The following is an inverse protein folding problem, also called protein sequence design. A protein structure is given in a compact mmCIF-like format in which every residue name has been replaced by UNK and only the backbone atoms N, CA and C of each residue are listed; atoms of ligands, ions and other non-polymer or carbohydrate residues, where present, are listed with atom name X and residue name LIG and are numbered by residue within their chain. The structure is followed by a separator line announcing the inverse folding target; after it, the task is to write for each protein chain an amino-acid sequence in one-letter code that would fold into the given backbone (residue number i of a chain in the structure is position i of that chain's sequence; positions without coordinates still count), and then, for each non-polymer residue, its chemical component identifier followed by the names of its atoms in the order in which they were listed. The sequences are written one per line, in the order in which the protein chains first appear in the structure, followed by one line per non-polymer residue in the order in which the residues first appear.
data_IF_540574678761
#
_entry.id   IF_540574678761
#
_cell.length_a   1.000
_cell.length_b   1.000
_cell.length_c   1.000
_cell.angle_alpha   90.00
_cell.angle_beta   90.00
_cell.angle_gamma   90.00
#
_symmetry.space_group_name_H-M   'P 1'
#
loop_
_entity.id
_entity.type
_entity.pdbx_description
1 polymer ?
#
# COMPACT_ATOMS: atom_id res chain seq x y z
N UNK A 1 41.47 -116.51 50.46
CA UNK A 1 41.39 -117.19 51.55
C UNK A 1 42.57 -116.80 52.59
N UNK A 2 42.83 -115.89 53.38
CA UNK A 2 43.46 -115.76 54.74
C UNK A 2 43.61 -116.39 55.71
N UNK A 3 44.29 -117.19 55.99
CA UNK A 3 44.42 -118.21 57.44
C UNK A 3 45.41 -117.39 58.48
N UNK A 4 44.62 -117.01 59.76
CA UNK A 4 45.20 -116.07 60.41
C UNK A 4 45.27 -116.91 62.06
N UNK A 5 46.33 -117.22 62.85
CA UNK A 5 46.13 -118.17 63.94
C UNK A 5 46.40 -116.70 65.03
N UNK A 6 45.04 -116.93 66.18
CA UNK A 6 44.12 -115.97 66.96
C UNK A 6 44.21 -116.64 68.57
N UNK A 7 44.04 -115.34 69.23
CA UNK A 7 44.24 -115.35 71.02
C UNK A 7 43.10 -115.17 71.27
N UNK A 8 42.14 -115.46 71.78
CA UNK A 8 40.69 -115.07 72.28
C UNK A 8 40.48 -115.50 73.59
N UNK A 9 40.67 -114.82 74.95
CA UNK A 9 40.32 -115.26 76.50
C UNK A 9 41.40 -116.54 76.52
N UNK A 10 42.55 -116.35 75.88
CA UNK A 10 43.36 -117.47 76.36
C UNK A 10 44.17 -118.38 75.58
N UNK A 11 43.18 -118.79 74.87
CA UNK A 11 42.63 -120.04 73.33
C UNK A 11 43.09 -119.70 72.41
N UNK A 12 43.90 -120.41 71.69
CA UNK A 12 43.98 -120.33 70.28
C UNK A 12 43.51 -120.98 69.26
N UNK A 13 43.17 -120.30 68.20
CA UNK A 13 42.46 -120.70 67.30
C UNK A 13 42.65 -120.16 65.80
N UNK A 14 42.77 -121.08 64.63
CA UNK A 14 43.13 -120.75 62.99
C UNK A 14 41.73 -120.27 62.45
N UNK A 15 41.77 -119.07 62.28
CA UNK A 15 40.65 -118.02 61.81
C UNK A 15 41.04 -118.20 60.25
N UNK A 16 39.68 -118.87 59.44
CA UNK A 16 39.93 -118.76 57.73
C UNK A 16 38.62 -117.64 57.53
N UNK A 17 39.31 -116.64 56.69
CA UNK A 17 38.37 -115.50 56.07
C UNK A 17 39.06 -115.05 54.61
N UNK A 18 37.72 -114.54 53.79
CA UNK A 18 37.74 -114.24 52.51
C UNK A 18 38.34 -112.55 52.87
N UNK A 19 38.25 -111.63 54.17
CA UNK A 19 38.88 -110.71 53.99
C UNK A 19 40.48 -110.63 54.05
N UNK A 20 40.90 -108.98 54.49
CA UNK A 20 42.64 -109.44 54.12
C UNK A 20 43.06 -109.37 55.89
N UNK A 21 44.31 -109.82 55.87
CA UNK A 21 44.92 -110.08 57.42
C UNK A 21 43.92 -109.10 58.31
N UNK A 22 44.87 -107.70 58.43
CA UNK A 22 44.23 -106.50 59.38
C UNK A 22 42.89 -106.46 59.39
N UNK A 23 41.65 -106.52 58.90
CA UNK A 23 40.55 -106.63 59.11
C UNK A 23 40.20 -107.64 59.91
N UNK A 24 40.16 -109.05 59.49
CA UNK A 24 40.50 -110.26 60.79
C UNK A 24 40.81 -109.84 62.11
N UNK A 25 42.29 -109.49 62.19
CA UNK A 25 43.01 -108.84 63.31
C UNK A 25 42.24 -108.49 64.09
N UNK A 26 41.93 -107.33 63.35
CA UNK A 26 40.49 -106.12 64.31
C UNK A 26 39.02 -106.88 64.95
N UNK A 27 38.70 -107.44 63.57
CA UNK A 27 37.63 -108.54 64.49
C UNK A 27 37.71 -109.01 65.81
N UNK A 28 39.04 -109.93 65.50
CA UNK A 28 39.34 -110.63 66.64
C UNK A 28 39.81 -109.32 67.95
N UNK A 29 40.44 -108.45 68.15
CA UNK A 29 40.65 -107.24 68.69
C UNK A 29 39.27 -106.83 69.60
N UNK A 30 38.21 -106.83 68.70
CA UNK A 30 36.95 -106.41 69.21
C UNK A 30 36.58 -107.40 69.93
N UNK A 31 36.03 -108.44 69.28
CA UNK A 31 35.48 -109.52 70.16
C UNK A 31 36.25 -110.04 71.17
N UNK A 32 37.88 -110.57 71.58
CA UNK A 32 38.47 -110.77 72.55
C UNK A 32 38.32 -109.14 73.93
N UNK A 33 38.21 -108.40 73.41
CA UNK A 33 37.86 -107.14 74.11
C UNK A 33 36.31 -107.16 74.87
N UNK A 34 35.40 -107.54 74.08
CA UNK A 34 34.40 -107.59 74.49
C UNK A 34 33.68 -109.25 75.53
N UNK A 35 34.64 -110.16 74.92
CA UNK A 35 34.55 -111.20 76.15
C UNK A 35 35.37 -111.17 77.48
N UNK A 36 36.61 -110.52 77.48
CA UNK A 36 37.31 -110.10 78.34
C UNK A 36 36.56 -109.09 79.03
N UNK A 37 35.51 -107.84 78.75
CA UNK A 37 34.87 -107.19 79.25
C UNK A 37 33.43 -107.76 80.00
N UNK A 38 33.26 -108.82 79.40
CA UNK A 38 31.75 -110.01 79.66
C UNK A 38 32.55 -110.66 81.60
N UNK A 39 33.49 -110.79 80.85
CA UNK A 39 34.23 -112.02 82.33
C UNK A 39 34.60 -111.08 83.95
N UNK A 40 35.29 -110.02 83.02
CA UNK A 40 35.47 -108.74 84.18
C UNK A 40 34.15 -108.90 85.10
N UNK A 41 32.96 -108.27 84.50
CA UNK A 41 31.96 -107.77 85.13
C UNK A 41 31.07 -109.19 85.75
N UNK A 42 31.38 -110.03 85.43
CA UNK A 42 30.37 -111.61 85.85
C UNK A 42 31.62 -112.63 86.38
N UNK A 43 32.17 -112.37 87.06
CA UNK A 43 33.26 -113.65 87.65
C UNK A 43 31.94 -114.80 87.95
N UNK A 44 31.16 -115.02 87.88
CA UNK A 44 30.22 -116.23 88.17
C UNK A 44 29.74 -117.09 86.55
N UNK A 45 30.61 -116.01 85.80
CA UNK A 45 29.79 -117.03 84.67
C UNK A 45 31.02 -118.08 83.94
N UNK A 46 30.49 -118.94 83.49
CA UNK A 46 31.23 -120.04 82.11
C UNK A 46 32.06 -118.87 81.39
N UNK A 47 33.61 -119.90 81.06
CA UNK A 47 33.80 -119.34 78.91
C UNK A 47 32.85 -119.29 78.37
N UNK A 48 31.75 -120.73 78.49
CA UNK A 48 30.83 -120.84 77.26
C UNK A 48 29.89 -119.74 77.52
N UNK A 49 29.10 -119.54 78.66
CA UNK A 49 27.92 -118.39 78.97
C UNK A 49 28.64 -117.16 78.48
N UNK A 50 29.33 -117.12 78.91
CA UNK A 50 30.29 -115.41 78.64
C UNK A 50 30.50 -115.26 76.74
N UNK A 51 31.05 -116.37 75.93
CA UNK A 51 30.91 -115.92 75.37
C UNK A 51 29.42 -116.24 74.61
N UNK A 52 28.69 -117.04 74.30
CA UNK A 52 27.02 -116.55 74.60
C UNK A 52 26.99 -115.38 74.78
N UNK A 53 26.92 -115.03 75.60
CA UNK A 53 26.32 -113.00 75.83
C UNK A 53 27.32 -112.03 75.21
N UNK A 54 27.97 -112.52 74.65
CA UNK A 54 29.26 -111.58 74.04
C UNK A 54 28.18 -111.67 72.32
N UNK A 55 27.73 -113.16 72.08
CA UNK A 55 27.44 -113.57 70.78
C UNK A 55 26.27 -112.38 70.46
N UNK A 56 25.51 -112.54 71.53
CA UNK A 56 24.08 -112.25 71.59
C UNK A 56 24.13 -110.71 71.96
N UNK A 57 24.93 -109.92 72.40
CA UNK A 57 25.48 -108.22 72.22
C UNK A 57 25.64 -108.09 70.83
N UNK A 58 26.80 -108.97 70.36
CA UNK A 58 27.06 -108.35 68.77
C UNK A 58 26.08 -108.66 68.41
N UNK A 59 25.40 -109.59 68.17
CA UNK A 59 24.00 -109.65 67.20
C UNK A 59 23.17 -108.85 67.40
N UNK A 60 22.80 -108.31 69.01
CA UNK A 60 22.28 -106.87 68.99
C UNK A 60 22.40 -105.47 68.42
N UNK A 61 24.00 -105.09 68.53
CA UNK A 61 24.80 -104.12 67.93
C UNK A 61 24.82 -104.50 66.42
N UNK A 62 24.74 -105.55 65.69
CA UNK A 62 24.40 -105.87 64.84
C UNK A 62 22.75 -105.55 63.89
N UNK A 63 21.84 -106.04 64.47
CA UNK A 63 20.77 -105.44 64.35
C UNK A 63 20.40 -103.92 64.75
N UNK A 64 20.50 -103.43 65.32
CA UNK A 64 20.54 -101.76 65.28
C UNK A 64 21.79 -101.34 64.52
N UNK A 65 22.05 -101.52 64.28
CA UNK A 65 23.39 -101.17 62.77
C UNK A 65 22.35 -101.18 61.20
N UNK A 66 21.94 -102.78 61.40
CA UNK A 66 21.15 -102.36 60.08
C UNK A 66 20.04 -101.80 59.93
N UNK A 67 19.03 -101.56 61.68
CA UNK A 67 18.25 -100.81 61.51
C UNK A 67 18.73 -99.34 60.57
N UNK A 68 19.45 -98.95 61.58
CA UNK A 68 20.39 -97.43 60.97
C UNK A 68 20.98 -97.07 59.88
N UNK A 69 21.33 -98.41 59.04
CA UNK A 69 21.35 -98.55 57.78
C UNK A 69 19.91 -98.19 56.61
N UNK A 70 18.98 -99.29 57.27
CA UNK A 70 18.16 -99.04 56.48
C UNK A 70 17.16 -97.84 56.45
N UNK A 71 17.32 -96.94 57.78
CA UNK A 71 16.91 -95.73 58.10
C UNK A 71 17.65 -94.29 56.76
N UNK A 72 19.36 -94.97 56.89
CA UNK A 72 20.11 -93.73 55.92
C UNK A 72 19.26 -93.93 54.60
N UNK A 73 19.54 -95.43 54.28
CA UNK A 73 19.06 -95.44 53.03
C UNK A 73 17.65 -94.84 52.52
N UNK A 74 16.71 -95.36 53.29
CA UNK A 74 15.41 -94.18 53.26
C UNK A 74 15.35 -92.82 53.55
N UNK A 75 16.43 -92.12 53.98
CA UNK A 75 16.92 -90.35 53.87
C UNK A 75 17.43 -90.35 52.29
N UNK A 76 18.71 -91.34 52.12
CA UNK A 76 19.73 -90.99 51.08
C UNK A 76 18.29 -91.32 49.45
N UNK A 77 17.33 -92.07 48.95
CA UNK A 77 16.49 -92.34 48.35
C UNK A 77 15.58 -91.07 48.62
N UNK A 78 15.46 -90.58 49.41
CA UNK A 78 14.39 -89.42 49.83
C UNK A 78 15.38 -87.77 49.22
N UNK A 79 16.40 -87.92 49.39
CA UNK A 79 17.26 -87.06 49.47
C UNK A 79 17.65 -87.01 47.69
N UNK A 80 18.30 -88.15 47.17
CA UNK A 80 18.15 -88.30 45.47
C UNK A 80 16.75 -87.65 44.89
N UNK A 81 15.60 -88.34 44.87
CA UNK A 81 14.87 -87.70 44.39
C UNK A 81 14.38 -85.80 44.77
N UNK A 82 14.85 -85.36 45.76
CA UNK A 82 14.54 -84.26 45.88
C UNK A 82 15.81 -83.47 45.21
N UNK A 83 17.06 -83.86 44.93
CA UNK A 83 17.95 -83.09 44.20
C UNK A 83 17.34 -83.27 42.45
N UNK A 84 16.58 -84.71 42.37
CA UNK A 84 15.97 -84.83 40.84
C UNK A 84 15.01 -83.15 40.69
N UNK A 85 14.05 -83.45 41.16
CA UNK A 85 13.26 -82.75 40.95
C UNK A 85 13.42 -81.12 41.10
N UNK A 86 14.74 -80.66 42.09
CA UNK A 86 15.50 -80.00 41.95
C UNK A 86 16.01 -78.94 40.92
N UNK A 87 16.61 -80.54 40.13
CA UNK A 87 17.34 -80.20 39.26
C UNK A 87 16.30 -79.77 37.74
N UNK A 88 14.93 -80.43 37.70
CA UNK A 88 14.17 -79.95 37.07
C UNK A 88 13.56 -78.82 37.34
N UNK A 89 13.16 -78.44 37.83
CA UNK A 89 13.03 -76.92 38.39
C UNK A 89 14.02 -75.78 38.09
N UNK A 90 15.03 -76.14 38.28
CA UNK A 90 16.25 -75.55 38.03
C UNK A 90 16.61 -74.93 36.35
N UNK A 91 15.99 -76.14 35.89
CA UNK A 91 16.38 -76.27 34.03
C UNK A 91 15.15 -75.29 33.70
N UNK A 92 13.55 -75.26 34.17
CA UNK A 92 12.84 -74.41 34.13
C UNK A 92 12.72 -73.59 33.97
N UNK A 93 13.03 -73.00 35.50
CA UNK A 93 13.58 -71.52 35.51
C UNK A 93 14.90 -70.58 34.44
N UNK A 94 15.40 -71.85 34.47
CA UNK A 94 16.80 -71.65 33.23
C UNK A 94 15.85 -70.66 31.50
N UNK A 95 15.44 -71.82 31.28
CA UNK A 95 14.15 -71.73 30.00
C UNK A 95 13.40 -70.52 30.10
N UNK A 96 12.70 -70.10 31.49
CA UNK A 96 11.94 -69.60 31.83
C UNK A 96 12.46 -67.82 31.74
N UNK A 97 13.53 -67.78 31.95
CA UNK A 97 14.69 -66.63 32.10
C UNK A 97 14.83 -66.65 30.31
N UNK A 98 14.82 -67.04 29.77
CA UNK A 98 16.02 -66.91 28.45
C UNK A 98 14.80 -66.64 27.66
N UNK A 99 13.32 -67.25 27.43
CA UNK A 99 11.87 -66.72 26.80
C UNK A 99 12.09 -65.03 27.42
N UNK A 100 11.99 -65.02 29.14
CA UNK A 100 11.96 -63.38 29.17
C UNK A 100 12.89 -62.24 28.53
N UNK A 101 14.06 -62.75 28.42
CA UNK A 101 15.35 -62.27 27.96
C UNK A 101 15.04 -62.12 26.34
N UNK A 102 14.80 -63.20 25.89
CA UNK A 102 14.15 -62.67 24.55
C UNK A 102 13.21 -61.77 24.15
N UNK A 103 12.13 -61.92 25.04
CA UNK A 103 11.27 -61.21 24.87
C UNK A 103 11.36 -59.36 25.16
N UNK A 104 11.95 -59.67 26.53
CA UNK A 104 12.54 -58.38 26.62
C UNK A 104 13.13 -57.67 25.56
N UNK A 105 14.61 -58.07 25.17
CA UNK A 105 15.10 -57.64 24.03
C UNK A 105 14.57 -57.33 22.42
N UNK A 106 13.42 -58.03 22.04
CA UNK A 106 12.71 -57.59 20.91
C UNK A 106 11.70 -56.37 21.45
N UNK A 107 11.13 -56.10 22.83
CA UNK A 107 10.91 -54.59 22.85
C UNK A 107 11.71 -53.66 23.40
N UNK A 108 12.79 -53.96 23.54
CA UNK A 108 13.57 -53.14 23.87
C UNK A 108 14.34 -52.42 22.19
N UNK A 109 14.27 -53.72 21.04
CA UNK A 109 14.41 -53.35 19.47
C UNK A 109 13.29 -52.02 19.05
N UNK A 110 12.19 -52.60 19.66
CA UNK A 110 11.20 -51.55 19.32
C UNK A 110 10.82 -49.96 19.75
N UNK A 111 11.41 -50.08 21.23
CA UNK A 111 11.46 -48.91 21.83
C UNK A 111 12.49 -48.23 21.15
N UNK A 112 13.65 -48.49 20.51
CA UNK A 112 15.03 -48.24 20.16
C UNK A 112 14.46 -47.51 18.90
N UNK A 113 13.60 -48.18 17.80
CA UNK A 113 13.52 -47.83 16.55
C UNK A 113 12.35 -46.46 16.62
N UNK A 114 11.46 -46.47 17.81
CA UNK A 114 10.49 -45.44 17.86
C UNK A 114 11.33 -44.35 18.59
N UNK A 115 12.34 -44.83 19.42
CA UNK A 115 13.25 -43.54 19.88
C UNK A 115 14.37 -43.06 18.93
N UNK A 116 14.46 -43.29 17.78
CA UNK A 116 15.26 -43.33 16.52
C UNK A 116 13.94 -42.22 15.56
N UNK A 117 12.66 -42.87 15.83
CA UNK A 117 12.41 -41.66 14.71
C UNK A 117 11.36 -40.70 15.45
N UNK A 118 11.51 -40.67 16.57
CA UNK A 118 11.61 -38.95 17.77
C UNK A 118 12.42 -38.21 17.31
N UNK A 119 13.81 -38.93 17.41
CA UNK A 119 15.08 -38.03 17.47
C UNK A 119 14.96 -37.30 15.96
N UNK A 120 14.02 -38.18 15.42
CA UNK A 120 14.49 -37.47 13.19
C UNK A 120 13.30 -36.53 13.24
N UNK A 121 12.15 -36.08 14.18
CA UNK A 121 10.96 -35.47 14.13
C UNK A 121 11.46 -34.58 15.13
N UNK A 122 12.07 -34.53 15.92
CA UNK A 122 12.96 -33.61 17.16
C UNK A 122 13.96 -32.88 16.00
N UNK A 123 14.73 -33.39 15.24
CA UNK A 123 15.59 -32.46 14.46
C UNK A 123 14.91 -31.52 13.15
N UNK A 124 13.64 -32.29 12.65
CA UNK A 124 13.11 -31.44 11.97
C UNK A 124 12.35 -30.33 11.84
N UNK A 125 11.80 -30.52 13.92
CA UNK A 125 10.99 -29.49 14.50
C UNK A 125 11.81 -28.27 14.48
N UNK A 126 13.10 -28.73 15.04
CA UNK A 126 14.25 -27.67 15.37
C UNK A 126 14.61 -26.55 14.19
N UNK A 127 14.66 -27.48 12.86
CA UNK A 127 14.89 -26.81 11.18
C UNK A 127 13.77 -26.14 10.93
N UNK A 128 12.31 -26.47 11.28
CA UNK A 128 10.81 -25.45 11.07
C UNK A 128 11.12 -24.26 12.34
N UNK A 129 11.41 -24.47 13.48
CA UNK A 129 11.90 -23.50 14.21
C UNK A 129 12.07 -22.60 14.18
N UNK A 130 13.77 -23.01 13.22
CA UNK A 130 14.48 -21.32 12.85
C UNK A 130 14.01 -20.76 11.69
N UNK A 131 13.20 -21.65 10.96
CA UNK A 131 12.47 -21.05 9.72
C UNK A 131 11.33 -20.50 10.28
N UNK A 132 11.07 -20.62 11.18
CA UNK A 132 9.78 -19.60 11.47
C UNK A 132 9.98 -18.77 12.32
N UNK A 133 11.22 -18.46 13.02
CA UNK A 133 11.83 -17.28 13.37
C UNK A 133 12.03 -16.44 12.47
N UNK A 134 12.78 -16.69 11.06
CA UNK A 134 13.24 -15.67 10.12
C UNK A 134 11.77 -15.32 9.28
N UNK A 135 10.54 -16.14 9.07
CA UNK A 135 9.06 -15.95 8.64
C UNK A 135 8.97 -14.68 10.03
N UNK A 136 8.76 -14.33 11.14
CA UNK A 136 8.41 -13.32 11.94
C UNK A 136 9.46 -12.12 11.85
N UNK A 137 10.51 -12.34 11.45
CA UNK A 137 11.75 -10.96 11.19
C UNK A 137 11.39 -10.64 9.57
N UNK A 138 10.80 -11.36 8.56
CA UNK A 138 10.27 -10.48 7.69
C UNK A 138 8.64 -10.15 7.64
N UNK A 139 7.56 -10.39 8.33
CA UNK A 139 6.55 -10.36 8.62
C UNK A 139 6.86 -8.71 9.46
N UNK A 140 7.52 -8.41 10.75
CA UNK A 140 8.07 -7.36 11.24
C UNK A 140 8.61 -5.79 10.14
N UNK A 141 9.35 -6.50 9.20
CA UNK A 141 10.09 -6.01 8.04
C UNK A 141 8.50 -5.41 7.09
N UNK A 142 8.22 -6.33 6.65
CA UNK A 142 7.22 -5.93 5.72
C UNK A 142 5.87 -4.99 6.58
N UNK A 143 5.23 -5.51 7.79
CA UNK A 143 4.94 -4.49 8.42
C UNK A 143 5.57 -3.16 8.37
N UNK A 144 6.79 -2.53 8.58
CA UNK A 144 6.93 -1.60 8.33
C UNK A 144 7.37 -0.83 7.66
N UNK A 145 7.41 -1.98 6.42
CA UNK A 145 7.27 -1.05 4.67
C UNK A 145 5.96 -0.59 4.68
N UNK A 146 5.13 -1.55 4.81
CA UNK A 146 3.46 -1.36 4.94
C UNK A 146 3.31 0.15 5.45
N UNK A 147 3.59 0.46 6.49
CA UNK A 147 3.03 1.77 7.20
C UNK A 147 4.38 2.82 6.68
N UNK A 148 5.53 2.74 6.14
CA UNK A 148 6.14 3.36 5.06
C UNK A 148 5.53 3.98 3.96
N UNK A 149 4.96 3.06 3.20
CA UNK A 149 4.25 3.08 2.04
C UNK A 149 3.46 4.25 2.16
N UNK A 150 1.81 3.66 3.33
CA UNK A 150 0.86 4.52 3.74
C UNK A 150 0.73 5.93 4.04
N UNK A 151 2.00 6.14 4.52
CA UNK A 151 2.83 7.49 4.92
C UNK A 151 3.25 8.11 3.44
N UNK A 152 3.95 7.54 2.79
CA UNK A 152 4.12 8.26 1.33
C UNK A 152 3.12 8.44 0.13
N UNK A 153 2.20 7.46 0.26
CA UNK A 153 1.15 7.65 -0.30
C UNK A 153 -0.03 8.73 0.00
N UNK A 154 0.05 9.22 1.60
CA UNK A 154 -0.43 10.68 1.73
C UNK A 154 -0.07 11.85 1.61
N UNK A 155 1.06 11.64 1.79
CA UNK A 155 2.28 12.56 0.82
C UNK A 155 1.74 13.15 -0.08
N UNK A 156 2.10 12.47 -1.33
CA UNK A 156 1.65 11.62 -2.57
C UNK A 156 0.01 12.55 -2.49
N UNK A 157 -0.62 12.02 -2.06
CA UNK A 157 -2.14 12.61 -2.07
C UNK A 157 -2.21 14.21 -1.93
N UNK A 158 -1.85 14.51 -0.90
CA UNK A 158 -1.88 16.02 -0.52
C UNK A 158 -0.91 16.46 -1.71
N UNK A 159 -0.03 16.68 -1.97
CA UNK A 159 1.10 16.88 -3.15
C UNK A 159 0.31 17.02 -4.61
N UNK A 160 -0.98 15.83 -4.76
CA UNK A 160 -1.53 15.99 -6.30
C UNK A 160 -2.64 17.31 -5.82
N UNK A 161 -3.61 17.38 -4.80
CA UNK A 161 -4.42 18.65 -4.19
C UNK A 161 -3.89 19.61 -4.88
N UNK A 162 -2.41 20.19 -4.17
CA UNK A 162 -1.81 21.13 -4.41
C UNK A 162 -1.57 21.30 -5.92
N UNK A 163 -0.67 20.23 -6.11
CA UNK A 163 -0.96 20.49 -8.09
C UNK A 163 -2.32 21.03 -8.77
N UNK A 164 -3.32 20.09 -8.57
CA UNK A 164 -4.64 20.64 -9.05
C UNK A 164 -5.23 22.35 -9.15
N UNK A 165 -4.57 22.59 -7.71
CA UNK A 165 -5.06 24.15 -7.49
C UNK A 165 -4.13 25.01 -7.80
N UNK A 166 -2.61 24.74 -8.24
CA UNK A 166 -1.88 25.42 -9.27
C UNK A 166 -2.19 25.15 -10.01
N UNK A 167 -2.77 24.16 -11.10
CA UNK A 167 -3.42 24.22 -12.62
C UNK A 167 -4.49 25.18 -12.46
N UNK A 168 -5.30 24.85 -11.89
CA UNK A 168 -6.55 25.84 -11.27
C UNK A 168 -6.06 27.43 -11.86
N UNK A 169 -5.58 27.95 -11.02
CA UNK A 169 -4.86 29.13 -10.89
C UNK A 169 -4.04 29.54 -12.21
N UNK A 170 -3.46 28.41 -12.96
CA UNK A 170 -2.65 28.88 -13.77
C UNK A 170 -3.91 29.04 -15.20
N UNK A 171 -5.10 28.22 -15.40
CA UNK A 171 -6.51 28.47 -16.11
C UNK A 171 -6.80 29.64 -16.69
N UNK A 172 -7.08 29.82 -14.78
CA UNK A 172 -7.30 31.53 -14.34
C UNK A 172 -6.73 33.14 -14.84
N UNK A 173 -5.20 32.26 -14.94
CA UNK A 173 -3.64 33.77 -15.27
C UNK A 173 -3.81 33.61 -16.79
N UNK A 174 -4.18 32.32 -17.29
CA UNK A 174 -4.14 32.71 -18.67
C UNK A 174 -5.87 33.10 -19.25
N UNK A 175 -6.85 33.20 -18.61
CA UNK A 175 -8.14 34.08 -18.99
C UNK A 175 -7.85 35.02 -18.77
N UNK A 176 -7.53 35.80 -18.00
CA UNK A 176 -7.12 37.06 -17.55
C UNK A 176 -6.30 38.00 -18.60
N UNK A 177 -5.02 37.26 -18.88
CA UNK A 177 -3.94 37.26 -20.03
C UNK A 177 -4.62 37.41 -21.09
N UNK A 178 -5.41 36.55 -21.34
CA UNK A 178 -6.14 37.01 -22.36
C UNK A 178 -7.18 37.89 -22.78
N UNK A 179 -8.02 38.46 -21.74
CA UNK A 179 -9.03 39.43 -21.48
C UNK A 179 -7.93 40.79 -21.46
N UNK A 180 -6.87 40.57 -21.01
CA UNK A 180 -6.13 41.87 -20.75
C UNK A 180 -5.56 42.35 -22.21
N UNK A 181 -4.91 41.13 -23.29
CA UNK A 181 -4.76 41.31 -24.49
C UNK A 181 -5.79 41.94 -25.28
N UNK A 182 -7.15 41.23 -24.93
CA UNK A 182 -8.27 42.18 -25.68
C UNK A 182 -8.22 43.69 -25.91
N UNK A 183 -8.26 43.59 -23.92
CA UNK A 183 -8.47 45.44 -23.81
C UNK A 183 -7.42 46.24 -24.48
N UNK A 184 -6.36 45.56 -24.65
CA UNK A 184 -5.35 46.63 -24.73
C UNK A 184 -5.52 46.79 -26.31
N UNK A 185 -6.17 45.87 -27.41
CA UNK A 185 -6.10 46.39 -28.76
C UNK A 185 -7.21 46.90 -29.09
N UNK A 186 -8.42 46.91 -27.87
CA UNK A 186 -9.40 47.71 -28.05
C UNK A 186 -9.51 49.33 -27.32
N UNK A 187 -8.30 49.27 -26.65
CA UNK A 187 -7.67 50.98 -26.24
C UNK A 187 -6.89 51.29 -27.55
N UNK A 188 -6.12 50.74 -27.87
CA UNK A 188 -5.43 50.62 -29.28
C UNK A 188 -6.12 51.45 -30.34
N UNK A 189 -7.21 50.63 -30.41
CA UNK A 189 -8.23 50.85 -31.78
C UNK A 189 -9.03 52.13 -31.33
N UNK A 190 -9.11 53.26 -29.88
CA UNK A 190 -9.91 53.62 -29.62
C UNK A 190 -8.96 55.16 -29.28
N UNK A 191 -7.73 54.87 -29.61
CA UNK A 191 -6.60 55.88 -29.81
C UNK A 191 -6.41 55.84 -30.77
N UNK A 192 -6.59 55.11 -31.93
CA UNK A 192 -6.39 55.51 -33.26
C UNK A 192 -8.22 56.20 -33.76
N UNK A 193 -9.23 55.51 -33.01
CA UNK A 193 -10.08 56.45 -33.71
C UNK A 193 -10.21 58.08 -32.96
N UNK A 194 -9.47 58.11 -32.29
CA UNK A 194 -9.80 59.49 -31.48
C UNK A 194 -8.41 60.37 -31.89
N UNK A 195 -7.13 60.16 -32.46
CA UNK A 195 -6.76 60.51 -33.43
C UNK A 195 -7.14 60.85 -34.74
N UNK A 196 -7.76 60.08 -35.48
CA UNK A 196 -8.46 60.26 -36.90
C UNK A 196 -9.98 61.74 -36.65
N UNK A 197 -10.24 61.66 -35.39
CA UNK A 197 -11.47 62.61 -34.68
C UNK A 197 -10.76 63.67 -34.10
N UNK A 198 -9.42 63.64 -34.17
CA UNK A 198 -9.11 64.85 -33.86
C UNK A 198 -8.52 65.64 -35.23
N UNK A 199 -8.07 65.25 -36.59
CA UNK A 199 -7.39 65.33 -37.45
C UNK A 199 -8.77 65.62 -38.49
N UNK A 200 -10.13 65.05 -38.57
CA UNK A 200 -11.13 65.97 -38.70
C UNK A 200 -11.66 66.60 -38.66
N UNK A 201 -11.36 66.90 -37.12
CA UNK A 201 -11.86 68.39 -36.20
C UNK A 201 -11.08 69.56 -37.06
N UNK A 202 -9.70 69.21 -36.80
CA UNK A 202 -8.89 70.01 -37.75
C UNK A 202 -9.15 70.66 -39.13
N UNK A 203 -9.32 69.39 -39.94
CA UNK A 203 -9.95 69.70 -41.29
C UNK A 203 -11.30 70.99 -41.55
N UNK A 204 -12.59 70.18 -40.55
CA UNK A 204 -13.40 71.14 -40.34
C UNK A 204 -13.45 72.67 -39.88
N UNK A 205 -12.16 72.85 -38.95
CA UNK A 205 -12.23 74.06 -38.62
C UNK A 205 -11.43 74.96 -39.69
N UNK A 206 -10.50 74.59 -40.17
CA UNK A 206 -9.84 75.17 -41.32
C UNK A 206 -10.79 75.58 -42.69
N UNK A 207 -11.87 74.54 -42.48
CA UNK A 207 -13.03 74.79 -43.66
C UNK A 207 -13.94 76.13 -43.34
N UNK A 208 -14.45 76.02 -42.03
CA UNK A 208 -14.98 76.99 -41.07
C UNK A 208 -14.82 78.36 -41.49
N UNK A 209 -13.34 78.69 -41.30
CA UNK A 209 -12.53 79.35 -41.35
C UNK A 209 -12.42 80.05 -42.98
N UNK A 210 -12.13 79.31 -44.00
CA UNK A 210 -12.37 79.50 -45.22
C UNK A 210 -13.97 80.07 -45.87
N UNK A 211 -14.51 79.55 -45.06
CA UNK A 211 -16.34 79.45 -45.26
C UNK A 211 -16.15 81.48 -44.39
N UNK A 212 -15.65 81.56 -43.32
CA UNK A 212 -15.36 83.37 -43.09
C UNK A 212 -15.27 83.98 -43.43
N UNK A 213 -14.09 83.71 -44.22
CA UNK A 213 -13.26 84.65 -45.09
C UNK A 213 -14.17 84.75 -46.62
N UNK A 214 -14.72 83.59 -47.14
CA UNK A 214 -15.61 84.36 -48.31
C UNK A 214 -17.19 84.82 -48.07
N UNK A 215 -17.60 84.50 -46.48
CA UNK A 215 -18.43 85.29 -46.22
C UNK A 215 -18.35 86.90 -45.91
N UNK A 216 -17.21 87.18 -45.36
CA UNK A 216 -16.60 88.92 -45.81
C UNK A 216 -16.30 89.48 -46.88
N UNK A 217 -15.50 88.42 -47.99
CA UNK A 217 -15.45 89.08 -49.27
C UNK A 217 -16.79 89.38 -50.03
N UNK A 218 -17.62 88.34 -49.65
CA UNK A 218 -19.26 88.54 -50.11
C UNK A 218 -19.89 89.77 -49.51
N UNK A 219 -19.62 89.82 -48.65
CA UNK A 219 -19.93 90.83 -47.73
C UNK A 219 -19.94 92.35 -48.05
N UNK A 220 -18.86 91.97 -48.23
CA UNK A 220 -17.69 93.76 -48.95
C UNK A 220 -18.23 94.29 -50.61
N UNK A 221 -18.26 93.09 -51.29
CA UNK A 221 -19.38 92.86 -52.62
C UNK A 221 -21.05 93.43 -52.19
N UNK A 222 -21.53 93.07 -51.81
CA UNK A 222 -22.42 93.43 -51.01
C UNK A 222 -22.71 95.18 -51.20
N UNK A 223 -21.97 95.38 -49.67
CA UNK A 223 -21.83 97.11 -49.47
C UNK A 223 -21.27 97.80 -50.71
N UNK A 224 -20.39 97.46 -51.80
CA UNK A 224 -20.10 98.07 -53.13
C UNK A 224 -21.43 98.17 -53.74
N UNK A 225 -22.14 96.91 -54.28
CA UNK A 225 -23.40 96.90 -55.05
C UNK A 225 -24.47 98.21 -54.18
N UNK A 226 -25.12 98.08 -53.01
CA UNK A 226 -26.06 98.91 -52.40
C UNK A 226 -25.46 100.37 -52.33
N UNK A 227 -23.95 100.79 -52.34
CA UNK A 227 -23.59 101.88 -52.76
C UNK A 227 -23.50 102.38 -54.25
N UNK A 228 -23.51 101.76 -54.96
CA UNK A 228 -23.95 101.70 -56.65
C UNK A 228 -25.28 101.80 -56.60
N UNK A 229 -26.11 101.30 -55.92
CA UNK A 229 -27.78 101.30 -56.35
C UNK A 229 -28.38 102.85 -55.64
N UNK A 230 -27.85 103.10 -54.86
CA UNK A 230 -27.97 104.73 -54.33
C UNK A 230 -27.67 105.75 -55.39
N UNK A 231 -26.48 105.34 -56.08
CA UNK A 231 -26.15 106.52 -57.01
C UNK A 231 -26.63 106.62 -58.31
N UNK A 232 -27.16 105.52 -58.87
CA UNK A 232 -28.21 105.24 -59.81
C UNK A 232 -29.68 105.65 -59.62
N UNK A 233 -30.27 105.45 -58.05
CA UNK A 233 -31.14 105.50 -58.12
C UNK A 233 -31.38 107.83 -57.67
N UNK A 234 -30.66 108.07 -57.83
CA UNK A 234 -30.03 109.81 -57.33
C UNK A 234 -29.89 110.28 -58.58
N UNK A 235 -29.31 109.57 -59.79
CA UNK A 235 -28.93 110.28 -61.33
C UNK A 235 -30.98 110.51 -61.64
N UNK A 236 -31.47 109.02 -61.19
CA UNK A 236 -32.83 108.87 -62.28
C UNK A 236 -33.66 110.05 -61.89
N UNK A 237 -33.47 110.17 -60.15
CA UNK A 237 -34.38 111.43 -59.60
C UNK A 237 -34.45 112.17 -60.38
N UNK A 238 -32.99 113.19 -60.24
CA UNK A 238 -32.73 114.07 -61.32
C UNK A 238 -33.00 114.37 -62.48
N UNK A 239 -33.13 113.04 -63.33
CA UNK A 239 -33.40 113.23 -64.70
C UNK A 239 -34.95 113.44 -64.81
N UNK A 240 -35.73 112.68 -63.85
CA UNK A 240 -37.45 112.99 -63.77
C UNK A 240 -37.63 114.56 -63.44
N UNK A 241 -36.66 114.93 -62.30
CA UNK A 241 -36.80 116.48 -62.04
C UNK A 241 -37.16 117.59 -63.18
N UNK A 242 -35.95 117.06 -64.32
CA UNK A 242 -35.15 117.82 -65.00
C UNK A 242 -36.17 118.22 -66.48
N UNK A 243 -36.93 116.75 -66.75
CA UNK A 243 -37.55 116.61 -67.63
C UNK A 243 -39.08 116.61 -66.78
N UNK A 244 -39.71 117.29 -66.56
CA UNK A 244 -40.93 117.85 -65.41
C UNK A 244 -40.78 119.74 -66.02
N UNK A 245 -39.31 119.98 -65.69
CA UNK A 245 -38.80 121.73 -66.24
C UNK A 245 -38.95 121.89 -67.62
N UNK A 246 -38.45 120.50 -68.81
CA UNK A 246 -38.55 120.86 -70.00
C UNK A 246 -40.10 121.20 -70.30
N UNK A 247 -41.28 120.42 -69.96
CA UNK A 247 -42.49 120.31 -70.13
C UNK A 247 -43.22 121.73 -69.65
N UNK A 248 -42.45 122.09 -68.29
CA UNK A 248 -42.77 123.37 -68.39
C UNK A 248 -43.02 124.52 -68.99
N UNK A 249 -41.54 124.89 -69.41
CA UNK A 249 -41.53 125.37 -70.57
C UNK A 249 -41.54 125.45 -71.61
N UNK A 250 -42.12 124.33 -72.08
CA UNK A 250 -42.68 124.00 -74.17
C UNK A 250 -43.99 124.96 -73.58
N UNK A 251 -44.48 124.31 -72.58
CA UNK A 251 -46.34 124.82 -72.42
C UNK A 251 -46.39 126.20 -72.82
N UNK A 252 -45.20 126.74 -71.83
CA UNK A 252 -45.38 128.59 -71.76
C UNK A 252 -45.05 129.03 -73.43
N UNK A 253 -44.22 128.15 -73.91
CA UNK A 253 -43.72 128.85 -75.45
C UNK A 253 -45.17 128.18 -76.61
N UNK A 254 -45.92 127.92 -76.00
CA UNK A 254 -47.07 127.71 -77.08
C UNK A 254 -48.27 128.34 -76.78
N UNK A 255 -48.70 129.22 -75.35
CA UNK A 255 -49.17 130.26 -75.69
C UNK A 255 -49.10 131.26 -75.91
N UNK A 256 -47.47 131.48 -75.86
CA UNK A 256 -47.17 132.70 -76.36
C UNK A 256 -47.01 133.02 -78.20
N UNK A 257 -47.02 131.89 -78.16
CA UNK A 257 -47.25 131.95 -80.15
C UNK A 257 -48.42 132.06 -80.46
N UNK A 258 -49.16 131.54 -80.00
CA UNK A 258 -50.69 131.81 -80.07
C UNK A 258 -51.44 133.24 -80.26
N UNK A 259 -50.60 134.18 -78.90
CA UNK A 259 -51.50 135.21 -78.69
C UNK A 259 -50.27 136.38 -79.85
N UNK A 260 -49.19 135.94 -80.34
CA UNK A 260 -48.31 136.47 -81.48
C UNK A 260 -49.47 136.47 -82.70
N UNK A 261 -49.83 135.06 -83.13
CA UNK A 261 -50.44 135.10 -84.50
C UNK A 261 -52.16 135.49 -84.75
N UNK A 262 -52.63 135.79 -83.40
CA UNK A 262 -54.06 136.49 -83.26
C UNK A 262 -53.26 137.67 -83.49
N UNK A 263 -52.51 138.38 -82.83
CA UNK A 263 -52.36 139.96 -83.24
C UNK A 263 -51.90 140.60 -84.75
N UNK A 264 -51.53 139.49 -85.52
CA UNK A 264 -51.30 139.14 -86.92
C UNK A 264 -52.28 139.00 -87.73
N UNK A 265 -53.23 138.73 -87.35
CA UNK A 265 -54.81 138.32 -87.92
C UNK A 265 -55.73 139.77 -88.36
N UNK A 266 -55.49 140.22 -86.82
CA UNK A 266 -56.12 141.71 -86.50
C UNK A 266 -55.57 142.97 -87.20
N UNK A 267 -54.27 143.08 -87.35
CA UNK A 267 -53.50 143.77 -88.54
C UNK A 267 -53.93 143.95 -89.59
N UNK A 268 -53.57 142.43 -90.42
CA UNK A 268 -54.01 142.24 -91.78
C UNK A 268 -55.30 142.92 -92.30
N UNK A 269 -56.82 142.71 -90.95
CA UNK A 269 -57.53 143.01 -91.36
C UNK A 269 -57.92 144.31 -91.82
N UNK A 270 -57.25 145.29 -90.31
CA UNK A 270 -57.43 146.70 -90.61
C UNK A 270 -56.13 147.69 -92.08
N UNK A 271 -55.49 146.87 -92.29
CA UNK A 271 -55.12 147.13 -93.87
C UNK A 271 -55.80 146.81 -94.60
N UNK A 272 -56.57 145.82 -94.72
CA UNK A 272 -57.40 145.83 -96.05
C UNK A 272 -58.34 146.63 -96.22
N UNK A 273 -59.08 146.84 -94.77
CA UNK A 273 -59.93 148.09 -94.85
C UNK A 273 -59.66 149.60 -95.76
N UNK A 274 -58.38 149.84 -95.05
CA UNK A 274 -57.79 151.02 -95.65
C UNK A 274 -57.26 151.25 -96.87
N UNK A 275 -56.68 150.75 -97.74
CA UNK A 275 -56.48 150.08 -99.33
C UNK A 275 -57.45 150.09 -99.94
N UNK A 276 -59.01 150.28 -99.36
CA UNK A 276 -59.90 150.45 -100.07
C UNK A 276 -60.33 152.11 -100.04
N UNK A 277 -60.29 152.90 -99.43
CA UNK A 277 -60.77 154.52 -99.39
C UNK A 277 -59.66 155.35 -99.44
N UNK A 278 -58.76 155.15 -100.08
CA UNK A 278 -58.09 155.85 -100.82
C UNK A 278 -56.96 155.73 -101.87
N UNK A 279 -57.90 155.86 -103.59
CA UNK A 279 -56.91 156.54 -104.40
C UNK A 279 -58.05 155.91 -105.68
N UNK A 280 -58.08 157.40 -106.38
CA UNK A 280 -58.98 157.84 -107.55
C UNK A 280 -58.24 156.64 -109.00
N UNK A 281 -59.26 155.93 -109.60
CA UNK A 281 -58.79 155.28 -111.18
C UNK A 281 -59.48 153.53 -110.80
N UNK A 282 -60.39 153.41 -112.00
CA UNK A 282 -60.55 152.32 -112.30
C UNK A 282 -62.02 151.88 -111.31
N UNK A 283 -63.33 151.73 -111.91
CA UNK A 283 -63.85 150.71 -113.12
C UNK A 283 -63.90 149.63 -112.76
N UNK A 284 -65.31 148.64 -112.67
CA UNK A 284 -65.76 147.96 -113.51
C UNK A 284 -65.74 146.53 -112.78
N UNK A 285 -66.63 145.77 -112.61
CA UNK A 285 -67.09 144.55 -111.53
C UNK A 285 -66.51 144.32 -110.57
#
# INVERSE_FOLDING_TARGET
MNTITIKINGIEYNLKGRENEEYLLQVVKYVDGKVRDIMANNRKLSSTASATLVSLNIADELFKADIEIEELMKKNTSLEERNITLKERIKEIREEAEILEFNSNKEIDKLNKLINELNKRILEDEELKNKVKLLEKEEKENKLLKEKILSLETEISSKEIKINEQLSLESEINSLRNENSILREELENYYKELENLKESNYLLKNNEMGYKEKFIKLNEECKIIEEDFKKTKAEKESLKQRNKEIKFQLQNSKYKVLDLEKKLIDTQVKLAIEKRHRNALLKDV
#
